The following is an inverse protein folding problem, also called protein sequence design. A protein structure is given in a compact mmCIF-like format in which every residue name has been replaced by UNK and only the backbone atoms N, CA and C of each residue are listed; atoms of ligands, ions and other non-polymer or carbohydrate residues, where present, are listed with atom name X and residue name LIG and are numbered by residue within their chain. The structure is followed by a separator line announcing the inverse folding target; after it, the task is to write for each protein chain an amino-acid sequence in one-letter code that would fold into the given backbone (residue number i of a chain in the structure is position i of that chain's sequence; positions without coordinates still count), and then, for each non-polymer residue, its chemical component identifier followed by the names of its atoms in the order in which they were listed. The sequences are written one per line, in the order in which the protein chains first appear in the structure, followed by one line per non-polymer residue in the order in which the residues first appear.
data_IF_892569781554
#
_entry.id   IF_892569781554
#
_cell.length_a   1.000
_cell.length_b   1.000
_cell.length_c   1.000
_cell.angle_alpha   90.00
_cell.angle_beta   90.00
_cell.angle_gamma   90.00
#
_symmetry.space_group_name_H-M   'P 1'
#
loop_
_entity.id
_entity.type
_entity.pdbx_description
1 polymer ?
#
# COMPACT_ATOMS: atom_id res chain seq x y z
N UNK A 1 -21.29 80.32 -5.34
CA UNK A 1 -19.67 80.65 -5.63
C UNK A 1 -20.08 78.83 -6.40
N UNK A 2 -19.38 79.07 -7.76
CA UNK A 2 -18.70 77.95 -8.72
C UNK A 2 -18.13 76.60 -8.04
N UNK A 3 -17.96 75.24 -8.93
CA UNK A 3 -18.55 74.69 -10.00
C UNK A 3 -18.06 73.64 -10.08
N UNK A 4 -18.74 72.52 -10.76
CA UNK A 4 -19.04 70.88 -11.77
C UNK A 4 -17.17 70.12 -10.83
N UNK A 5 -17.17 69.30 -11.67
CA UNK A 5 -18.05 68.39 -12.65
C UNK A 5 -17.62 66.08 -12.68
N UNK A 6 -18.87 65.74 -12.99
CA UNK A 6 -18.95 64.64 -13.81
C UNK A 6 -17.52 63.47 -13.74
N UNK A 7 -17.59 62.36 -14.21
CA UNK A 7 -17.99 61.54 -14.77
C UNK A 7 -18.57 60.07 -14.21
N UNK A 8 -19.35 59.65 -14.83
CA UNK A 8 -19.84 58.47 -14.64
C UNK A 8 -20.03 57.50 -15.81
N UNK A 9 -19.31 55.84 -15.89
CA UNK A 9 -19.04 54.81 -16.69
C UNK A 9 -19.76 53.32 -16.22
N UNK A 10 -20.94 53.04 -16.71
CA UNK A 10 -21.68 52.38 -17.20
C UNK A 10 -21.43 51.63 -18.49
N UNK A 11 -21.50 50.17 -19.08
CA UNK A 11 -21.72 49.81 -20.31
C UNK A 11 -21.77 48.70 -20.49
N UNK A 12 -23.82 48.25 -20.68
CA UNK A 12 -23.46 46.87 -21.16
C UNK A 12 -23.27 46.63 -22.91
N UNK A 13 -23.70 45.52 -23.20
CA UNK A 13 -24.32 45.11 -24.47
C UNK A 13 -23.52 44.18 -25.61
N UNK A 14 -22.96 42.83 -25.96
CA UNK A 14 -23.39 42.01 -27.01
C UNK A 14 -22.36 42.50 -28.36
N UNK A 15 -22.18 41.34 -28.52
CA UNK A 15 -22.22 41.29 -30.17
C UNK A 15 -21.52 40.00 -30.56
N UNK A 16 -21.91 39.02 -31.56
CA UNK A 16 -23.08 38.87 -32.46
C UNK A 16 -22.86 37.52 -33.15
N UNK A 17 -23.75 37.20 -33.21
CA UNK A 17 -24.13 35.77 -34.75
C UNK A 17 -23.76 36.67 -35.68
N UNK A 18 -23.30 36.16 -36.83
CA UNK A 18 -23.30 36.36 -38.53
C UNK A 18 -23.92 34.83 -38.98
N UNK A 19 -25.55 34.88 -39.62
CA UNK A 19 -25.55 33.92 -40.26
C UNK A 19 -25.22 34.86 -41.85
N UNK A 20 -24.96 33.90 -43.21
CA UNK A 20 -24.85 33.98 -44.62
C UNK A 20 -25.56 33.44 -45.02
N UNK A 21 -27.09 33.42 -45.58
CA UNK A 21 -27.82 32.47 -46.68
C UNK A 21 -27.50 33.38 -47.98
N UNK A 22 -27.40 32.47 -48.78
CA UNK A 22 -27.40 32.42 -50.84
C UNK A 22 -27.94 31.85 -51.22
N UNK A 23 -29.32 31.57 -51.24
CA UNK A 23 -30.30 30.89 -51.98
C UNK A 23 -30.08 29.98 -52.68
N UNK A 24 -30.60 28.76 -52.90
CA UNK A 24 -31.51 28.28 -54.48
C UNK A 24 -32.68 26.93 -54.00
N UNK A 25 -33.49 27.44 -54.40
CA UNK A 25 -34.72 27.35 -55.01
C UNK A 25 -35.41 25.19 -54.45
N UNK A 26 -36.37 25.33 -54.54
CA UNK A 26 -37.59 24.21 -54.73
C UNK A 26 -37.53 22.84 -53.57
N UNK A 27 -38.62 22.88 -52.73
CA UNK A 27 -40.01 22.00 -53.50
C UNK A 27 -40.73 21.68 -54.61
N UNK A 28 -41.31 20.25 -54.52
CA UNK A 28 -41.75 19.19 -53.94
C UNK A 28 -41.75 18.09 -54.38
N UNK A 29 -41.30 16.94 -54.12
CA UNK A 29 -42.84 15.92 -54.41
C UNK A 29 -42.82 14.51 -53.34
N UNK A 30 -44.25 13.98 -53.63
CA UNK A 30 -44.19 12.87 -52.81
C UNK A 30 -44.43 11.29 -53.82
N UNK A 31 -43.90 10.19 -53.64
CA UNK A 31 -44.13 8.43 -53.76
C UNK A 31 -43.43 7.79 -52.80
N UNK A 32 -44.13 6.92 -52.23
CA UNK A 32 -44.74 5.56 -52.62
C UNK A 32 -43.86 4.85 -53.11
N UNK A 33 -43.87 3.50 -52.81
CA UNK A 33 -43.65 2.11 -53.78
C UNK A 33 -42.59 1.10 -53.16
N UNK A 34 -42.50 0.56 -52.45
CA UNK A 34 -42.56 -1.31 -52.45
C UNK A 34 -41.45 -2.04 -52.76
N UNK A 35 -40.93 -2.75 -51.89
CA UNK A 35 -39.89 -3.89 -52.30
C UNK A 35 -38.43 -4.01 -52.59
N UNK A 36 -37.55 -5.07 -52.29
CA UNK A 36 -37.23 -6.06 -51.94
C UNK A 36 -36.37 -6.25 -50.65
N UNK A 37 -36.23 -7.03 -49.55
CA UNK A 37 -35.21 -7.66 -49.07
C UNK A 37 -34.70 -9.00 -49.79
N UNK A 38 -33.34 -9.38 -48.99
CA UNK A 38 -32.94 -9.73 -47.70
C UNK A 38 -31.61 -9.54 -47.02
N UNK A 39 -31.67 -9.90 -46.00
CA UNK A 39 -29.96 -10.61 -45.28
C UNK A 39 -28.72 -9.07 -44.94
N UNK A 40 -29.10 -8.79 -43.22
CA UNK A 40 -28.55 -9.91 -42.47
C UNK A 40 -26.83 -10.08 -42.56
N UNK A 41 -26.13 -9.27 -41.07
CA UNK A 41 -26.58 -9.60 -39.81
C UNK A 41 -25.82 -8.52 -38.92
N UNK A 42 -26.75 -8.48 -37.77
CA UNK A 42 -26.21 -7.33 -37.06
C UNK A 42 -26.56 -7.79 -35.03
N UNK A 43 -25.85 -8.15 -34.52
CA UNK A 43 -26.35 -8.90 -33.49
C UNK A 43 -26.19 -7.87 -31.90
N UNK A 44 -27.31 -7.54 -31.64
CA UNK A 44 -27.32 -7.27 -30.44
C UNK A 44 -27.61 -8.08 -29.53
N UNK A 45 -26.49 -7.44 -27.63
CA UNK A 45 -27.14 -8.96 -27.03
C UNK A 45 -27.41 -7.70 -25.84
N UNK A 46 -28.90 -8.34 -25.15
CA UNK A 46 -29.23 -7.76 -23.81
C UNK A 46 -29.28 -9.50 -22.73
N UNK A 47 -29.02 -9.13 -21.61
CA UNK A 47 -28.74 -10.68 -20.63
C UNK A 47 -30.08 -10.28 -20.45
N UNK A 48 -30.32 -11.57 -19.74
CA UNK A 48 -31.85 -12.38 -19.38
C UNK A 48 -31.84 -12.29 -17.84
N UNK A 49 -32.87 -11.06 -16.71
CA UNK A 49 -33.51 -11.16 -16.01
C UNK A 49 -34.65 -12.73 -15.53
N UNK A 50 -33.88 -13.45 -14.68
CA UNK A 50 -34.61 -14.75 -14.41
C UNK A 50 -35.69 -14.51 -13.13
N UNK A 51 -36.77 -13.85 -13.31
CA UNK A 51 -37.77 -13.70 -11.82
C UNK A 51 -38.28 -15.31 -11.98
N UNK A 52 -38.50 -15.66 -10.21
CA UNK A 52 -39.16 -16.52 -9.65
C UNK A 52 -40.81 -15.76 -8.78
N UNK A 53 -41.50 -15.98 -9.68
CA UNK A 53 -42.57 -15.33 -8.31
C UNK A 53 -43.28 -16.52 -7.28
N UNK A 54 -44.17 -16.85 -6.47
CA UNK A 54 -44.56 -17.19 -5.54
C UNK A 54 -45.98 -17.97 -5.37
N UNK A 55 -46.55 -19.07 -4.63
CA UNK A 55 -47.66 -18.94 -4.71
C UNK A 55 -48.02 -19.60 -2.94
N UNK A 56 -49.50 -19.13 -2.30
CA UNK A 56 -49.60 -19.10 -1.13
C UNK A 56 -49.94 -20.60 -0.01
N UNK A 57 -49.74 -20.55 0.95
CA UNK A 57 -50.85 -20.50 1.68
C UNK A 57 -50.47 -20.67 3.23
N UNK A 58 -51.55 -19.85 4.27
CA UNK A 58 -51.37 -19.87 5.73
C UNK A 58 -53.01 -20.47 6.00
N UNK A 59 -52.98 -20.53 7.49
CA UNK A 59 -52.87 -20.29 8.39
C UNK A 59 -52.71 -21.47 9.83
N UNK A 60 -51.79 -21.10 11.10
CA UNK A 60 -52.09 -21.42 12.28
C UNK A 60 -52.30 -22.90 12.94
N UNK A 61 -51.15 -22.78 13.97
CA UNK A 61 -51.36 -24.09 14.90
C UNK A 61 -50.17 -23.80 15.97
N UNK A 62 -50.43 -23.75 17.35
CA UNK A 62 -49.58 -23.96 18.62
C UNK A 62 -50.14 -24.95 19.33
N UNK A 63 -49.64 -26.27 19.79
CA UNK A 63 -49.22 -26.18 21.15
C UNK A 63 -48.00 -27.24 21.60
N UNK A 64 -47.55 -27.24 22.63
CA UNK A 64 -46.89 -27.72 23.54
C UNK A 64 -46.38 -29.03 23.16
N UNK A 65 -45.54 -30.07 23.37
CA UNK A 65 -44.06 -29.38 24.38
C UNK A 65 -43.17 -31.02 24.71
N UNK A 66 -42.32 -30.96 25.73
CA UNK A 66 -41.89 -32.24 26.55
C UNK A 66 -40.32 -32.35 25.72
N UNK A 67 -39.45 -32.83 26.66
CA UNK A 67 -38.20 -32.50 26.77
C UNK A 67 -37.19 -33.70 26.74
N UNK A 68 -36.10 -34.19 26.92
CA UNK A 68 -35.21 -34.90 27.79
C UNK A 68 -33.79 -34.79 27.13
N UNK A 69 -32.65 -33.75 27.49
CA UNK A 69 -32.14 -34.62 28.99
C UNK A 69 -30.85 -35.03 29.26
N UNK A 70 -29.81 -34.88 28.92
CA UNK A 70 -28.29 -35.35 30.06
C UNK A 70 -27.11 -33.97 30.32
N UNK A 71 -26.37 -34.04 31.58
CA UNK A 71 -26.78 -33.00 32.48
C UNK A 71 -25.84 -32.07 32.71
N UNK A 72 -25.13 -31.28 33.43
CA UNK A 72 -24.78 -30.22 33.82
C UNK A 72 -24.03 -30.41 35.55
N UNK A 73 -22.84 -30.38 36.04
CA UNK A 73 -22.31 -29.90 36.81
C UNK A 73 -21.01 -29.23 36.55
N UNK A 74 -20.60 -28.04 37.03
CA UNK A 74 -21.03 -27.07 38.34
C UNK A 74 -20.08 -26.99 39.33
N UNK A 75 -19.82 -26.37 40.48
CA UNK A 75 -19.46 -24.55 40.19
C UNK A 75 -18.29 -23.63 41.18
N UNK A 76 -17.88 -23.10 41.40
CA UNK A 76 -18.85 -21.56 41.41
C UNK A 76 -17.86 -21.09 42.67
N UNK A 77 -17.74 -19.75 42.76
CA UNK A 77 -17.24 -18.12 43.80
C UNK A 77 -15.66 -19.30 44.16
N UNK A 78 -15.00 -18.12 45.45
CA UNK A 78 -14.88 -16.60 45.13
C UNK A 78 -13.87 -15.75 45.62
N UNK A 79 -13.63 -14.58 45.58
CA UNK A 79 -12.46 -13.50 45.95
C UNK A 79 -11.57 -13.83 46.82
N UNK A 80 -10.46 -12.56 46.54
CA UNK A 80 -9.69 -11.70 47.93
C UNK A 80 -7.80 -11.71 47.66
N UNK A 81 -7.52 -11.15 47.44
CA UNK A 81 -6.56 -10.40 48.06
C UNK A 81 -5.24 -11.55 49.51
N UNK A 82 -4.24 -11.65 49.09
CA UNK A 82 -3.11 -11.69 49.83
C UNK A 82 -1.63 -12.84 49.70
N UNK A 83 -1.05 -11.51 50.37
CA UNK A 83 0.81 -11.85 49.97
C UNK A 83 1.32 -12.83 50.79
N UNK A 84 2.87 -13.20 50.48
CA UNK A 84 3.85 -13.58 51.35
C UNK A 84 4.26 -14.89 52.01
N UNK A 85 5.40 -15.32 51.55
CA UNK A 85 6.35 -16.12 52.24
C UNK A 85 6.03 -16.85 53.65
N UNK A 86 6.53 -18.28 53.74
CA UNK A 86 7.75 -18.53 54.13
C UNK A 86 7.91 -20.19 54.48
N UNK A 87 9.21 -20.83 54.35
CA UNK A 87 9.62 -21.66 55.28
C UNK A 87 9.65 -23.04 54.59
N UNK A 88 11.17 -23.99 54.56
CA UNK A 88 11.37 -25.07 54.06
C UNK A 88 11.63 -26.26 55.34
N UNK A 89 11.76 -27.53 55.29
CA UNK A 89 12.42 -28.42 55.47
C UNK A 89 13.09 -29.55 54.60
N UNK A 90 14.45 -29.94 54.74
CA UNK A 90 15.45 -30.14 55.60
C UNK A 90 15.93 -31.46 56.02
N UNK A 91 16.01 -32.05 56.02
CA UNK A 91 16.98 -33.26 56.71
C UNK A 91 17.58 -34.19 55.69
N UNK A 92 18.66 -34.18 54.63
CA UNK A 92 19.43 -34.95 55.72
C UNK A 92 19.79 -36.21 55.98
N UNK A 93 20.73 -36.81 55.34
CA UNK A 93 21.70 -37.85 55.99
C UNK A 93 22.86 -38.58 54.74
N UNK A 94 23.70 -38.76 55.41
CA UNK A 94 25.14 -38.92 54.13
C UNK A 94 26.27 -39.87 54.83
N UNK A 95 27.13 -39.80 53.94
CA UNK A 95 28.23 -40.73 54.29
C UNK A 95 28.18 -42.63 54.14
N UNK A 96 29.45 -42.74 53.84
CA UNK A 96 30.98 -43.03 52.78
C UNK A 96 31.53 -44.01 51.83
N UNK A 97 32.52 -43.32 51.31
CA UNK A 97 33.80 -44.07 50.74
C UNK A 97 33.87 -45.54 50.33
N UNK A 98 34.61 -45.77 49.49
CA UNK A 98 35.62 -46.49 49.48
C UNK A 98 36.02 -46.97 47.91
N UNK A 99 37.53 -47.53 47.83
CA UNK A 99 37.88 -47.64 46.78
C UNK A 99 37.55 -49.56 46.18
N UNK A 100 38.40 -50.04 45.06
CA UNK A 100 39.28 -51.16 44.50
C UNK A 100 39.43 -50.88 43.17
N UNK A 101 40.28 -51.34 42.65
CA UNK A 101 40.47 -51.83 41.38
C UNK A 101 40.48 -53.77 41.08
N UNK A 102 40.07 -53.49 39.90
CA UNK A 102 40.88 -54.86 38.93
C UNK A 102 40.10 -55.12 37.26
N UNK A 103 40.83 -55.46 36.82
CA UNK A 103 40.64 -56.41 35.02
C UNK A 103 41.17 -57.55 35.19
N UNK A 104 41.29 -58.00 34.05
CA UNK A 104 40.03 -58.51 33.40
C UNK A 104 39.50 -60.15 33.57
N UNK A 105 38.69 -60.43 32.41
CA UNK A 105 38.47 -61.75 31.33
C UNK A 105 36.84 -62.18 30.68
N UNK A 106 37.38 -62.45 29.68
CA UNK A 106 36.84 -63.51 29.00
C UNK A 106 35.24 -63.47 28.21
N UNK A 107 35.25 -63.38 26.85
CA UNK A 107 34.44 -63.74 26.30
C UNK A 107 33.61 -65.43 26.20
N UNK A 108 32.61 -65.17 25.87
CA UNK A 108 32.38 -66.58 24.75
C UNK A 108 31.50 -66.30 23.95
N UNK A 109 31.79 -66.95 22.74
CA UNK A 109 30.73 -66.53 21.56
C UNK A 109 29.47 -67.93 21.02
N UNK A 110 28.46 -67.23 20.00
CA UNK A 110 27.43 -68.53 19.36
C UNK A 110 26.65 -69.07 20.38
N UNK A 111 24.90 -68.31 20.24
CA UNK A 111 24.62 -69.18 18.74
C UNK A 111 23.01 -68.71 18.58
N UNK A 112 22.89 -68.90 17.45
CA UNK A 112 21.10 -68.06 16.99
C UNK A 112 20.24 -68.57 17.35
N UNK A 113 19.17 -67.72 17.09
CA UNK A 113 17.34 -67.66 16.92
C UNK A 113 16.88 -66.43 16.46
N UNK A 114 16.34 -66.46 15.19
CA UNK A 114 14.97 -65.45 14.81
C UNK A 114 14.34 -66.83 14.88
N UNK A 115 12.61 -65.98 14.81
CA UNK A 115 12.04 -64.93 14.18
C UNK A 115 10.69 -64.44 15.04
N UNK A 116 9.55 -63.64 14.56
CA UNK A 116 9.60 -62.58 13.39
C UNK A 116 8.81 -61.60 13.48
N UNK A 117 8.49 -60.65 13.27
CA UNK A 117 7.17 -59.49 13.04
C UNK A 117 6.98 -58.18 14.00
N UNK A 118 7.23 -57.26 13.62
CA UNK A 118 6.08 -56.57 13.72
C UNK A 118 6.59 -55.00 12.92
N UNK A 119 6.18 -54.66 11.33
CA UNK A 119 6.08 -53.45 11.25
C UNK A 119 4.70 -52.36 11.81
N UNK A 120 4.99 -51.59 11.98
CA UNK A 120 4.59 -50.63 11.44
C UNK A 120 4.98 -49.00 11.42
N UNK A 121 5.54 -48.71 9.67
CA UNK A 121 4.95 -47.31 9.85
C UNK A 121 5.50 -45.95 10.69
N UNK A 122 7.28 -46.11 10.14
CA UNK A 122 7.85 -44.89 10.37
C UNK A 122 8.04 -44.34 9.16
N UNK A 123 7.11 -43.56 8.99
CA UNK A 123 7.07 -42.33 7.72
C UNK A 123 8.14 -41.25 7.66
N UNK A 124 7.90 -41.13 7.01
CA UNK A 124 9.78 -40.23 6.30
C UNK A 124 9.25 -38.96 6.80
N UNK A 125 9.46 -37.83 7.81
CA UNK A 125 9.28 -36.34 7.49
C UNK A 125 10.32 -35.73 8.40
N UNK A 126 11.51 -36.68 8.33
CA UNK A 126 12.88 -36.35 9.55
C UNK A 126 14.47 -35.81 8.55
N UNK A 127 14.72 -36.00 7.30
CA UNK A 127 15.80 -35.41 7.20
C UNK A 127 15.85 -34.14 7.20
N UNK A 128 15.18 -33.13 5.96
CA UNK A 128 15.16 -31.70 6.24
C UNK A 128 14.69 -31.44 8.01
N UNK A 129 14.11 -31.69 8.77
CA UNK A 129 14.11 -31.32 10.19
C UNK A 129 15.22 -31.77 10.86
N UNK A 130 15.89 -32.40 10.58
CA UNK A 130 17.32 -33.17 11.04
C UNK A 130 18.59 -31.89 10.77
N UNK A 131 18.68 -31.41 9.17
CA UNK A 131 19.34 -30.80 8.71
C UNK A 131 19.02 -29.49 9.76
N UNK A 132 17.91 -29.03 9.52
CA UNK A 132 17.28 -27.60 10.12
C UNK A 132 17.90 -27.42 11.95
N UNK A 133 17.98 -28.58 12.54
CA UNK A 133 17.83 -28.96 13.82
C UNK A 133 19.72 -28.63 14.05
N UNK A 134 20.69 -29.16 13.01
CA UNK A 134 21.75 -29.12 12.89
C UNK A 134 22.53 -27.56 12.72
N UNK A 135 22.03 -26.93 11.75
CA UNK A 135 22.06 -25.65 11.09
C UNK A 135 21.30 -24.43 12.23
N UNK A 136 20.57 -24.86 13.32
CA UNK A 136 20.19 -24.02 14.63
C UNK A 136 21.16 -24.98 15.97
N UNK A 137 21.98 -25.80 15.93
CA UNK A 137 23.33 -26.07 16.98
C UNK A 137 24.47 -25.32 16.04
N UNK A 138 24.16 -24.82 15.02
CA UNK A 138 25.21 -24.29 14.23
C UNK A 138 25.61 -22.79 14.72
N UNK A 139 24.28 -22.21 14.33
CA UNK A 139 23.90 -20.90 14.22
C UNK A 139 23.96 -20.37 15.91
N UNK A 140 23.53 -21.64 16.87
CA UNK A 140 23.65 -21.16 18.70
C UNK A 140 24.65 -21.24 18.74
N UNK A 141 25.77 -21.72 17.95
CA UNK A 141 27.45 -21.73 18.45
C UNK A 141 28.42 -20.54 17.92
N UNK A 142 27.61 -20.00 16.68
CA UNK A 142 28.22 -19.20 16.02
C UNK A 142 27.49 -17.53 16.16
N UNK A 143 26.35 -17.73 17.06
CA UNK A 143 25.35 -16.52 17.74
C UNK A 143 26.73 -15.90 18.58
N UNK A 144 27.36 -15.88 19.32
CA UNK A 144 28.33 -15.31 20.34
C UNK A 144 28.99 -13.92 19.40
N UNK A 145 29.76 -14.78 18.57
CA UNK A 145 30.75 -14.35 16.99
C UNK A 145 30.05 -13.65 16.24
N UNK A 146 28.82 -14.12 15.96
CA UNK A 146 28.02 -13.07 15.10
C UNK A 146 27.11 -11.96 15.53
N UNK A 147 27.62 -11.87 16.78
CA UNK A 147 26.84 -10.62 17.56
C UNK A 147 28.06 -10.02 18.11
N UNK A 148 28.90 -9.88 18.15
CA UNK A 148 30.37 -9.65 18.32
C UNK A 148 30.49 -8.60 16.83
N UNK A 149 30.27 -9.38 15.54
CA UNK A 149 30.50 -9.03 14.45
C UNK A 149 29.46 -7.93 13.87
N UNK A 150 28.10 -8.60 14.33
CA UNK A 150 26.79 -7.30 14.13
C UNK A 150 27.30 -5.93 15.05
N UNK A 151 27.77 -5.80 16.41
CA UNK A 151 28.01 -4.80 16.88
C UNK A 151 29.05 -4.14 16.90
N UNK A 152 29.96 -4.64 15.70
CA UNK A 152 31.31 -3.75 15.20
C UNK A 152 31.08 -2.91 14.07
N UNK A 153 29.93 -3.65 13.14
CA UNK A 153 29.30 -3.27 12.36
C UNK A 153 28.39 -2.20 12.73
N UNK A 154 27.34 -2.17 13.66
CA UNK A 154 26.66 -1.09 14.19
C UNK A 154 27.10 0.27 14.53
N UNK A 155 28.41 0.18 15.08
CA UNK A 155 29.40 0.81 15.30
C UNK A 155 29.87 1.79 14.89
N UNK A 156 30.80 0.85 13.14
CA UNK A 156 31.15 1.52 12.39
C UNK A 156 29.94 2.02 11.44
N UNK A 157 29.12 1.28 11.53
CA UNK A 157 27.87 2.43 10.62
C UNK A 157 27.02 3.06 11.42
N UNK A 158 27.28 3.26 12.92
CA UNK A 158 26.73 3.97 13.93
C UNK A 158 26.13 5.28 13.30
N UNK A 159 26.22 6.24 12.83
CA UNK A 159 25.92 7.44 12.32
C UNK A 159 24.98 7.45 10.73
N UNK A 160 25.31 6.11 9.84
CA UNK A 160 24.33 6.21 8.95
C UNK A 160 22.98 5.42 9.04
N UNK A 161 22.89 4.85 10.38
CA UNK A 161 22.09 3.88 10.98
C UNK A 161 20.98 4.70 11.37
N UNK A 162 21.84 5.61 12.34
CA UNK A 162 21.03 6.79 13.49
C UNK A 162 20.30 8.07 12.70
N UNK A 163 20.70 8.46 11.41
CA UNK A 163 20.28 9.25 10.18
C UNK A 163 18.95 8.48 9.38
N UNK A 164 19.41 7.06 9.23
CA UNK A 164 18.32 5.93 8.71
C UNK A 164 17.05 6.23 9.02
N UNK A 165 17.23 6.07 10.37
CA UNK A 165 16.39 5.42 11.57
C UNK A 165 15.61 6.57 11.54
N UNK A 166 16.33 8.60 11.32
CA UNK A 166 15.75 9.32 11.79
C UNK A 166 14.75 9.76 10.26
N UNK A 167 15.17 9.44 9.52
CA UNK A 167 14.77 9.92 7.59
C UNK A 167 13.27 8.67 7.93
N UNK A 168 13.48 7.26 8.21
CA UNK A 168 12.27 6.82 8.44
C UNK A 168 11.07 7.45 9.60
N UNK A 169 11.72 7.55 10.72
CA UNK A 169 10.72 8.23 11.11
C UNK A 169 10.10 9.71 10.93
N UNK A 170 10.61 10.27 10.34
CA UNK A 170 9.97 11.69 9.48
C UNK A 170 8.86 11.04 8.23
N UNK A 171 9.47 10.04 7.65
CA UNK A 171 8.49 9.29 6.97
C UNK A 171 7.19 9.17 7.84
N UNK A 172 7.49 7.97 8.84
CA UNK A 172 6.04 7.36 9.21
C UNK A 172 5.12 8.68 9.62
N UNK A 173 5.85 9.81 10.47
CA UNK A 173 5.38 10.98 10.85
C UNK A 173 4.16 11.59 10.23
N UNK A 174 5.03 12.29 8.87
CA UNK A 174 4.41 13.30 7.81
C UNK A 174 3.47 12.20 7.17
N UNK A 175 3.84 11.03 6.63
CA UNK A 175 2.90 9.91 6.34
C UNK A 175 1.25 10.05 6.51
N UNK A 176 1.52 9.71 8.11
CA UNK A 176 0.46 9.66 9.51
C UNK A 176 0.00 10.99 9.10
N UNK A 177 -0.09 11.82 9.33
CA UNK A 177 -0.21 13.46 9.08
C UNK A 177 -0.68 13.60 7.39
N UNK A 178 -0.08 13.47 6.45
CA UNK A 178 -1.00 13.50 4.86
C UNK A 178 -2.64 12.66 5.18
N UNK A 179 -2.21 11.07 5.48
CA UNK A 179 -3.40 10.61 5.83
C UNK A 179 -4.53 10.90 6.82
N UNK A 180 -4.30 11.55 7.48
CA UNK A 180 -5.31 12.76 8.40
C UNK A 180 -5.69 13.67 8.05
N UNK A 181 -4.81 14.35 7.07
CA UNK A 181 -5.69 15.68 6.62
C UNK A 181 -6.35 15.04 5.25
N UNK A 182 -6.38 13.73 4.43
CA UNK A 182 -7.01 13.50 3.59
C UNK A 182 -8.28 12.88 4.17
N UNK A 183 -8.46 11.83 5.30
CA UNK A 183 -9.92 11.91 6.03
C UNK A 183 -10.60 13.09 6.40
N UNK A 184 -9.57 14.39 6.36
CA UNK A 184 -10.10 15.59 7.19
C UNK A 184 -10.59 16.48 6.29
N UNK A 185 -11.15 16.02 5.04
CA UNK A 185 -11.14 17.02 3.82
C UNK A 185 -11.93 18.16 3.44
N UNK A 186 -12.87 18.49 4.51
CA UNK A 186 -13.87 19.57 4.93
C UNK A 186 -13.36 20.66 5.84
N UNK A 187 -12.29 20.14 6.50
CA UNK A 187 -12.04 20.82 7.84
C UNK A 187 -10.32 20.95 7.89
N UNK A 188 -9.74 20.97 6.48
CA UNK A 188 -8.19 20.46 6.39
C UNK A 188 -7.50 21.54 7.68
N UNK A 189 -6.56 21.38 8.02
CA UNK A 189 -5.85 22.44 8.82
C UNK A 189 -4.32 22.78 7.25
N UNK A 190 -4.43 23.70 6.67
CA UNK A 190 -3.63 24.48 5.34
C UNK A 190 -2.78 24.36 6.44
N UNK A 191 -2.50 25.02 7.71
CA UNK A 191 -1.52 25.33 8.50
C UNK A 191 -0.86 24.19 8.80
N UNK A 192 -1.15 23.03 8.89
CA UNK A 192 -0.77 21.60 9.07
C UNK A 192 0.35 21.28 7.90
N UNK A 193 -0.45 21.48 6.66
CA UNK A 193 0.10 20.91 5.29
C UNK A 193 1.14 21.61 5.02
N UNK A 194 1.27 23.41 5.04
CA UNK A 194 2.26 24.04 4.98
C UNK A 194 3.33 23.81 6.13
N UNK A 195 3.17 23.27 7.27
CA UNK A 195 4.09 22.97 8.01
C UNK A 195 4.73 21.50 7.89
N UNK A 196 4.13 20.59 7.55
CA UNK A 196 4.72 19.60 6.93
C UNK A 196 5.47 19.53 5.68
N UNK A 197 5.62 20.70 4.74
CA UNK A 197 6.34 21.57 4.02
C UNK A 197 7.62 21.87 3.69
N UNK A 198 6.93 23.11 5.44
CA UNK A 198 8.44 22.99 5.40
C UNK A 198 9.45 22.38 6.36
N UNK A 199 8.77 21.28 7.14
CA UNK A 199 9.58 20.21 7.68
C UNK A 199 10.46 19.56 6.49
N UNK A 200 9.54 18.78 5.77
CA UNK A 200 10.49 17.95 4.61
C UNK A 200 11.03 18.76 4.22
N UNK A 201 10.62 20.12 3.72
CA UNK A 201 12.08 21.10 2.60
C UNK A 201 13.14 21.15 3.77
N UNK A 202 12.90 21.55 4.88
CA UNK A 202 13.86 21.60 6.17
C UNK A 202 14.88 20.67 5.92
N UNK A 203 14.14 19.38 6.14
CA UNK A 203 14.93 17.81 6.66
C UNK A 203 15.88 17.52 5.10
N UNK A 204 15.23 17.78 4.00
CA UNK A 204 16.17 17.60 2.71
C UNK A 204 17.03 18.17 2.79
N UNK A 205 17.01 19.93 3.12
CA UNK A 205 18.16 20.87 2.97
C UNK A 205 19.13 20.09 4.15
N UNK A 206 18.99 19.87 5.05
CA UNK A 206 20.06 19.66 6.16
C UNK A 206 20.43 18.43 5.80
N UNK A 207 19.80 17.81 5.63
CA UNK A 207 20.43 16.18 4.80
C UNK A 207 21.92 16.64 3.64
N UNK A 208 21.41 17.53 2.70
CA UNK A 208 22.24 17.95 1.78
C UNK A 208 23.30 18.71 2.65
N UNK A 209 22.56 19.34 3.16
CA UNK A 209 23.96 20.36 3.75
C UNK A 209 25.25 19.52 4.73
N UNK A 210 24.55 18.70 5.49
CA UNK A 210 25.35 17.96 6.51
C UNK A 210 26.29 16.87 5.45
N UNK A 211 25.78 16.39 4.13
CA UNK A 211 26.40 15.71 3.31
C UNK A 211 27.08 16.07 2.08
N UNK A 212 27.05 17.74 2.24
CA UNK A 212 27.61 18.09 1.03
C UNK A 212 29.00 17.61 -0.16
N UNK A 213 29.72 17.34 1.02
CA UNK A 213 30.47 16.74 0.78
C UNK A 213 30.69 15.63 -0.72
N UNK A 214 29.76 14.64 -0.15
CA UNK A 214 29.81 13.44 -1.01
C UNK A 214 28.61 13.63 -1.97
N UNK A 215 28.35 14.80 -2.48
CA UNK A 215 27.94 15.18 -3.64
C UNK A 215 26.36 14.14 -3.84
N UNK A 216 25.98 13.98 -2.94
CA UNK A 216 24.34 12.81 -3.35
C UNK A 216 23.41 13.69 -3.98
N UNK A 217 23.49 14.68 -4.05
CA UNK A 217 22.63 15.39 -5.44
C UNK A 217 22.95 14.92 -6.74
N UNK A 218 23.78 14.50 -6.98
CA UNK A 218 23.57 13.94 -8.39
C UNK A 218 22.81 12.66 -8.49
N UNK A 219 23.06 11.54 -7.61
CA UNK A 219 22.26 10.42 -7.19
C UNK A 219 20.78 10.65 -8.11
N UNK A 220 19.99 11.71 -7.44
CA UNK A 220 19.03 12.31 -8.11
C UNK A 220 18.91 12.34 -9.59
N UNK A 221 19.46 12.44 -10.39
CA UNK A 221 20.10 13.00 -11.41
C UNK A 221 20.50 11.89 -12.34
N UNK A 222 20.49 11.03 -11.91
CA UNK A 222 20.82 9.81 -12.18
C UNK A 222 22.45 9.92 -12.95
N UNK A 223 23.04 11.01 -12.16
CA UNK A 223 24.63 10.82 -12.14
C UNK A 223 24.93 9.94 -10.60
N UNK A 224 26.72 9.39 -11.21
CA UNK A 224 27.47 8.96 -10.12
C UNK A 224 27.94 9.86 -9.29
N UNK A 225 27.75 9.92 -7.54
CA UNK A 225 28.75 11.07 -6.59
C UNK A 225 29.99 10.63 -6.75
N UNK A 226 30.63 11.25 -6.66
CA UNK A 226 32.03 11.73 -7.03
C UNK A 226 33.24 11.15 -5.66
N UNK A 227 32.23 10.21 -5.15
CA UNK A 227 33.36 9.01 -4.14
C UNK A 227 34.39 7.92 -4.53
N UNK A 228 34.89 7.91 -5.27
CA UNK A 228 36.16 7.11 -5.45
C UNK A 228 36.61 6.56 -4.51
N UNK A 229 37.19 5.35 -3.98
CA UNK A 229 36.06 4.52 -4.87
C UNK A 229 34.86 4.05 -4.25
N UNK A 230 33.66 3.94 -5.09
CA UNK A 230 32.33 3.42 -4.66
C UNK A 230 32.45 1.60 -3.85
N UNK A 231 32.44 1.75 -2.68
CA UNK A 231 32.35 0.42 -2.20
C UNK A 231 30.71 0.30 -1.82
N UNK A 232 30.71 -1.19 -1.41
CA UNK A 232 29.30 -1.58 -1.42
C UNK A 232 28.27 -0.95 -0.88
N UNK A 233 28.98 -0.32 0.59
CA UNK A 233 28.05 0.41 1.98
C UNK A 233 27.95 1.77 1.35
N UNK A 234 28.46 2.82 0.29
CA UNK A 234 28.99 3.61 0.00
C UNK A 234 27.86 3.96 -1.17
N UNK A 235 27.95 2.99 -2.05
CA UNK A 235 26.11 2.34 -2.74
C UNK A 235 25.01 2.06 -2.29
N UNK A 236 24.93 1.38 -1.36
CA UNK A 236 24.12 0.97 -0.35
C UNK A 236 23.24 2.38 -0.21
N UNK A 237 24.21 3.16 1.02
CA UNK A 237 23.96 4.59 1.83
C UNK A 237 23.61 5.40 0.52
N UNK A 238 24.58 5.82 -0.75
CA UNK A 238 23.53 6.80 -1.76
C UNK A 238 22.48 6.23 -1.64
N UNK A 239 22.05 5.02 -2.17
CA UNK A 239 20.83 4.90 -2.76
C UNK A 239 19.72 4.91 -1.71
N UNK A 240 19.85 4.53 -0.50
CA UNK A 240 19.14 4.46 0.67
C UNK A 240 19.04 6.00 0.99
N UNK A 241 19.84 6.74 0.70
CA UNK A 241 19.72 8.29 0.97
C UNK A 241 18.57 9.00 -0.25
N UNK A 242 19.05 8.61 -1.60
CA UNK A 242 18.54 9.06 -3.10
C UNK A 242 17.20 8.37 -2.57
N UNK A 243 16.82 7.26 -2.61
CA UNK A 243 15.34 7.01 -2.08
C UNK A 243 14.46 7.32 -1.39
N UNK A 244 14.68 7.60 -0.02
CA UNK A 244 14.15 8.31 1.34
C UNK A 244 14.09 10.67 0.40
N UNK A 245 15.07 10.66 -0.29
CA UNK A 245 14.82 12.10 -0.89
C UNK A 245 13.10 12.26 -1.81
N UNK A 246 13.88 11.16 -2.41
CA UNK A 246 12.57 11.07 -3.61
C UNK A 246 11.36 10.79 -3.07
N UNK A 247 11.23 9.74 -1.71
CA UNK A 247 9.99 9.84 -0.93
C UNK A 247 9.59 11.42 -0.26
N UNK A 248 10.86 12.12 0.14
CA UNK A 248 9.98 13.10 0.20
C UNK A 248 9.54 14.35 -0.38
N UNK A 249 9.88 14.35 -1.64
CA UNK A 249 9.63 14.84 -2.32
C UNK A 249 8.22 14.68 -3.08
N UNK A 250 8.04 13.41 -3.19
CA UNK A 250 6.49 12.93 -3.44
C UNK A 250 5.78 13.29 -2.44
N UNK A 251 5.90 13.37 -1.19
CA UNK A 251 5.06 13.70 -0.05
C UNK A 251 4.76 15.01 -0.02
N UNK A 252 6.09 15.69 -0.68
CA UNK A 252 5.79 16.94 -0.89
C UNK A 252 4.95 17.91 -1.88
N UNK A 253 5.06 16.94 -2.78
CA UNK A 253 4.28 16.94 -4.02
C UNK A 253 2.75 16.87 -3.32
N UNK A 254 2.29 15.65 -2.84
CA UNK A 254 1.03 15.68 -1.72
C UNK A 254 0.75 16.58 -0.95
N UNK A 255 1.69 17.30 -0.29
CA UNK A 255 1.28 18.42 0.30
C UNK A 255 0.63 19.70 -0.27
N UNK A 256 1.26 19.76 -1.36
CA UNK A 256 0.83 20.70 -2.83
C UNK A 256 -0.34 20.85 -3.18
N UNK A 257 -0.87 19.33 -3.46
CA UNK A 257 -1.92 18.96 -3.73
C UNK A 257 -2.92 19.27 -2.89
N UNK A 258 -2.99 18.83 -1.45
CA UNK A 258 -3.56 19.28 -0.33
C UNK A 258 -3.67 21.07 -0.08
N UNK A 259 -3.18 21.57 -0.35
CA UNK A 259 -3.14 22.79 -0.50
C UNK A 259 -4.18 23.37 -1.45
N UNK A 260 -4.40 22.91 -2.62
CA UNK A 260 -5.04 23.82 -3.62
C UNK A 260 -6.32 23.61 -3.18
N UNK A 261 -7.19 24.74 -3.01
CA UNK A 261 -8.41 25.55 -3.29
C UNK A 261 -9.06 24.26 -3.99
N UNK A 262 -10.60 24.13 -3.54
CA UNK A 262 -11.78 23.53 -4.13
C UNK A 262 -12.15 24.20 -5.40
N UNK A 263 -11.61 25.44 -5.85
CA UNK A 263 -11.80 26.18 -7.16
C UNK A 263 -10.96 25.62 -7.93
N UNK A 264 -10.02 25.08 -8.13
CA UNK A 264 -8.97 24.55 -8.97
C UNK A 264 -9.19 23.30 -9.18
N UNK A 265 -9.63 22.56 -7.86
CA UNK A 265 -9.15 21.11 -8.34
C UNK A 265 -10.63 20.15 -7.47
N UNK A 266 -11.36 19.10 -7.98
CA UNK A 266 -12.01 18.68 -7.24
C UNK A 266 -11.84 17.91 -6.15
N UNK A 267 -12.42 17.11 -5.16
CA UNK A 267 -12.27 16.19 -4.51
C UNK A 267 -12.09 15.16 -5.18
N UNK A 268 -12.55 14.90 -6.14
CA UNK A 268 -12.53 13.30 -6.41
C UNK A 268 -11.11 13.92 -7.39
N UNK A 269 -10.77 14.58 -7.87
CA UNK A 269 -9.49 14.83 -8.80
C UNK A 269 -8.53 15.13 -7.64
N UNK A 270 -8.48 15.77 -6.86
CA UNK A 270 -7.29 15.43 -5.78
C UNK A 270 -7.03 14.13 -5.18
N UNK A 271 -7.89 13.30 -5.15
CA UNK A 271 -7.46 11.95 -4.92
C UNK A 271 -7.03 11.04 -5.80
N UNK A 272 -7.30 11.09 -6.97
CA UNK A 272 -6.56 10.83 -8.64
C UNK A 272 -5.26 11.57 -8.57
N UNK A 273 -4.90 12.59 -8.02
CA UNK A 273 -3.75 13.43 -8.62
C UNK A 273 -2.78 13.09 -7.45
N UNK A 274 -2.99 12.56 -6.15
CA UNK A 274 -2.45 12.00 -4.74
C UNK A 274 -1.87 10.57 -5.55
N UNK A 275 -2.89 9.93 -5.64
CA UNK A 275 -2.66 8.18 -6.47
C UNK A 275 -1.62 8.31 -7.48
N UNK A 276 -1.60 8.86 -8.55
CA UNK A 276 -0.64 9.57 -9.72
C UNK A 276 0.44 9.91 -9.08
N UNK A 277 0.56 10.93 -8.30
CA UNK A 277 1.99 11.02 -7.51
C UNK A 277 2.80 10.06 -6.86
N UNK A 278 1.82 9.01 -6.18
CA UNK A 278 2.46 8.04 -5.52
C UNK A 278 3.31 7.17 -6.52
N UNK A 279 2.27 6.83 -7.57
CA UNK A 279 2.92 5.52 -8.66
C UNK A 279 4.48 6.01 -9.71
N UNK A 280 4.01 7.90 -9.49
CA UNK A 280 4.81 8.27 -10.55
C UNK A 280 6.65 7.94 -9.14
N UNK A 281 6.12 8.65 -8.20
CA UNK A 281 6.94 8.25 -7.13
C UNK A 281 7.81 6.71 -7.29
N UNK A 282 6.88 5.71 -6.65
CA UNK A 282 7.54 4.55 -7.16
C UNK A 282 8.34 3.91 -7.98
N UNK A 283 8.02 4.75 -9.40
CA UNK A 283 8.55 4.34 -10.75
C UNK A 283 9.92 5.40 -10.67
N UNK A 284 9.87 6.44 -9.90
CA UNK A 284 11.27 7.13 -9.85
C UNK A 284 12.04 6.69 -8.98
N UNK A 285 11.63 6.02 -7.96
CA UNK A 285 11.86 5.55 -7.00
C UNK A 285 12.75 3.36 -7.49
N UNK A 286 12.38 3.31 -8.36
CA UNK A 286 12.95 2.23 -9.08
C UNK A 286 14.10 2.57 -10.12
N UNK A 287 14.08 3.84 -10.57
CA UNK A 287 15.15 3.68 -11.80
C UNK A 287 16.27 4.57 -10.93
N UNK A 288 16.14 4.59 -10.16
CA UNK A 288 17.23 6.37 -9.44
C UNK A 288 18.42 5.10 -9.26
N UNK A 289 18.09 3.65 -8.26
CA UNK A 289 19.25 2.99 -7.92
C UNK A 289 19.91 2.42 -9.41
N UNK A 290 19.49 2.53 -10.74
CA UNK A 290 19.99 1.52 -11.61
C UNK A 290 21.34 2.40 -11.66
N UNK A 291 21.66 3.41 -12.34
CA UNK A 291 23.46 3.94 -12.39
C UNK A 291 24.13 3.32 -11.15
N UNK A 292 23.72 3.47 -10.36
CA UNK A 292 24.64 3.14 -9.16
C UNK A 292 24.84 1.67 -8.94
N UNK A 293 24.28 0.84 -8.72
CA UNK A 293 24.10 -0.56 -9.19
C UNK A 293 24.78 -0.77 -10.53
N UNK A 294 24.62 -0.47 -11.39
CA UNK A 294 25.64 -0.51 -13.23
C UNK A 294 27.00 -0.46 -12.50
N UNK A 295 27.44 0.85 -12.38
CA UNK A 295 28.43 1.07 -11.84
C UNK A 295 29.16 0.48 -11.37
N UNK A 296 28.59 -0.08 -10.04
CA UNK A 296 29.25 -0.71 -9.05
C UNK A 296 29.62 -2.34 -9.56
N UNK A 297 28.72 -2.62 -10.13
CA UNK A 297 28.71 -4.21 -10.79
C UNK A 297 29.87 -4.03 -12.38
N UNK A 298 30.37 -2.81 -12.93
CA UNK A 298 31.19 -3.47 -13.62
C UNK A 298 32.72 -2.81 -13.44
N UNK A 299 32.58 -1.58 -12.64
CA UNK A 299 33.48 -0.83 -12.22
C UNK A 299 34.44 -1.84 -11.08
N UNK A 300 33.82 -2.23 -10.07
CA UNK A 300 34.19 -3.23 -8.88
C UNK A 300 35.60 -3.94 -9.45
N UNK A 301 35.34 -4.35 -10.41
CA UNK A 301 35.59 -6.25 -10.71
C UNK A 301 36.71 -5.99 -11.91
N UNK A 302 36.78 -4.36 -12.43
CA UNK A 302 38.23 -4.34 -13.25
C UNK A 302 39.17 -4.36 -12.41
N UNK A 303 39.42 -4.69 -11.30
CA UNK A 303 41.18 -4.67 -10.63
C UNK A 303 41.36 -6.32 -10.65
N UNK A 304 40.41 -7.77 -10.85
CA UNK A 304 41.12 -8.34 -11.24
C UNK A 304 40.86 -8.99 -12.80
N UNK A 305 40.89 -7.58 -13.37
CA UNK A 305 41.57 -7.75 -14.98
C UNK A 305 40.60 -8.59 -16.11
N UNK A 306 40.92 -9.06 -17.02
CA UNK A 306 40.10 -9.63 -18.00
C UNK A 306 38.65 -10.11 -17.75
N UNK A 307 38.96 -11.81 -16.35
CA UNK A 307 37.77 -12.28 -16.56
C UNK A 307 36.92 -11.79 -15.25
N UNK A 308 37.50 -11.11 -14.41
CA UNK A 308 36.52 -9.93 -13.91
C UNK A 308 35.82 -9.10 -14.44
N UNK A 309 36.10 -7.99 -15.15
CA UNK A 309 35.51 -7.55 -16.14
C UNK A 309 34.10 -8.09 -16.90
N UNK A 310 34.48 -9.34 -17.75
CA UNK A 310 33.72 -10.53 -18.24
C UNK A 310 32.72 -10.55 -17.16
N UNK A 311 32.81 -10.79 -15.96
CA UNK A 311 31.88 -10.99 -14.48
C UNK A 311 31.34 -10.36 -14.82
N UNK A 312 31.70 -9.33 -14.33
CA UNK A 312 30.98 -7.80 -13.97
C UNK A 312 30.31 -7.18 -15.28
N UNK A 313 30.41 -7.50 -16.58
CA UNK A 313 29.17 -7.02 -17.89
C UNK A 313 28.26 -8.53 -17.48
N UNK A 314 28.22 -9.53 -17.18
CA UNK A 314 27.51 -10.46 -16.98
C UNK A 314 26.50 -10.15 -16.33
N UNK A 315 27.15 -10.13 -14.94
CA UNK A 315 26.38 -9.39 -13.79
C UNK A 315 24.92 -7.90 -14.24
N UNK A 316 26.12 -7.18 -14.68
CA UNK A 316 25.22 -5.69 -14.90
C UNK A 316 23.97 -6.05 -15.75
N UNK A 317 24.61 -7.01 -16.71
CA UNK A 317 23.29 -7.51 -17.90
C UNK A 317 22.26 -8.08 -17.40
N UNK A 318 22.94 -8.82 -16.34
CA UNK A 318 21.28 -9.63 -15.85
C UNK A 318 20.51 -8.82 -14.85
N UNK A 319 21.44 -7.91 -14.15
CA UNK A 319 20.66 -6.73 -13.44
C UNK A 319 19.89 -6.13 -14.17
N UNK A 320 20.35 -5.36 -15.13
CA UNK A 320 19.23 -4.57 -16.16
C UNK A 320 18.50 -5.12 -16.58
N UNK A 321 18.47 -6.53 -17.07
CA UNK A 321 17.08 -7.63 -17.28
C UNK A 321 16.24 -7.74 -15.96
N UNK A 322 16.50 -7.90 -15.03
CA UNK A 322 16.03 -8.36 -14.13
C UNK A 322 14.68 -6.58 -13.53
N UNK A 323 15.69 -5.31 -13.55
CA UNK A 323 15.13 -4.18 -13.67
C UNK A 323 14.29 -4.07 -14.69
N UNK A 324 14.64 -4.22 -15.84
CA UNK A 324 13.87 -4.02 -17.07
C UNK A 324 12.38 -4.43 -16.82
N UNK A 325 12.17 -6.12 -16.37
CA UNK A 325 10.65 -6.74 -16.67
C UNK A 325 10.36 -6.19 -14.84
N UNK A 326 10.90 -5.49 -14.19
CA UNK A 326 9.95 -5.32 -13.22
C UNK A 326 9.64 -3.20 -13.43
N UNK A 327 10.34 -3.11 -14.30
CA UNK A 327 10.21 -2.12 -14.45
C UNK A 327 8.66 -1.78 -15.60
N UNK A 328 8.63 -2.90 -16.46
CA UNK A 328 7.63 -3.27 -17.26
C UNK A 328 6.36 -3.15 -16.22
N UNK A 329 6.45 -4.34 -15.54
CA UNK A 329 4.93 -4.91 -14.29
C UNK A 329 4.60 -3.49 -13.90
N UNK A 330 5.71 -2.51 -13.32
CA UNK A 330 5.23 -1.15 -12.96
C UNK A 330 4.47 -0.28 -13.33
N UNK A 331 5.42 -0.22 -15.05
CA UNK A 331 4.68 0.63 -15.64
C UNK A 331 3.66 0.23 -16.68
N UNK A 332 3.12 -0.70 -16.86
CA UNK A 332 1.85 -1.20 -16.79
C UNK A 332 0.58 -0.98 -15.63
N UNK A 333 1.10 -0.62 -14.40
CA UNK A 333 0.03 -0.32 -13.52
C UNK A 333 0.39 0.96 -13.39
N UNK A 334 1.38 2.07 -13.56
CA UNK A 334 1.50 3.35 -13.78
C UNK A 334 0.02 3.87 -14.99
N UNK A 335 0.21 3.37 -16.14
CA UNK A 335 -0.29 3.76 -17.29
C UNK A 335 -2.08 3.43 -17.23
N UNK A 336 -1.75 2.79 -16.54
CA UNK A 336 -3.32 2.54 -16.17
C UNK A 336 -3.49 3.40 -15.40
N UNK A 337 -3.47 4.15 -14.17
CA UNK A 337 -3.47 5.02 -13.11
C UNK A 337 -3.40 6.34 -13.77
N UNK A 338 -2.87 6.55 -14.91
CA UNK A 338 -2.64 7.63 -15.87
C UNK A 338 -4.18 7.82 -16.89
N UNK A 339 -4.67 6.67 -17.07
CA UNK A 339 -5.62 6.22 -17.84
C UNK A 339 -6.88 6.77 -16.56
N UNK A 340 -6.93 6.47 -15.67
CA UNK A 340 -8.25 6.82 -14.41
C UNK A 340 -7.48 7.95 -14.45
N UNK A 341 -6.85 8.62 -14.25
CA UNK A 341 -6.58 9.86 -13.84
C UNK A 341 -7.13 10.98 -14.79
N UNK A 342 -7.06 10.46 -16.80
CA UNK A 342 -7.58 11.13 -17.86
C UNK A 342 -8.90 11.25 -17.80
N UNK A 343 -9.40 9.83 -17.92
CA UNK A 343 -10.55 9.38 -18.29
C UNK A 343 -11.81 10.33 -17.44
N UNK A 344 -11.31 10.21 -16.01
CA UNK A 344 -12.66 10.37 -14.80
C UNK A 344 -13.29 9.54 -14.52
N UNK A 345 -13.71 9.52 -13.07
CA UNK A 345 -14.80 8.24 -12.48
C UNK A 345 -15.64 8.50 -12.06
N UNK A 346 -16.56 8.52 -12.70
CA UNK A 346 -18.42 8.76 -12.43
C UNK A 346 -18.69 7.73 -11.42
N UNK A 347 -18.89 7.60 -10.32
CA UNK A 347 -19.26 6.98 -9.47
C UNK A 347 -20.48 7.82 -8.99
N UNK A 348 -21.82 6.80 -9.12
CA UNK A 348 -23.14 7.62 -9.05
C UNK A 348 -23.63 8.76 -9.36
N UNK A 349 -24.82 8.96 -10.19
CA UNK A 349 -25.70 9.93 -10.19
C UNK A 349 -25.61 11.26 -9.17
N UNK A 350 -25.67 12.28 -10.27
CA UNK A 350 -26.07 13.18 -8.94
C UNK A 350 -28.15 13.22 -8.69
N UNK A 351 -28.05 13.12 -7.48
CA UNK A 351 -29.42 13.32 -7.04
C UNK A 351 -30.22 14.86 -7.08
N UNK A 352 -31.32 14.50 -7.63
CA UNK A 352 -32.37 15.62 -7.21
C UNK A 352 -33.03 15.75 -5.85
N UNK A 353 -33.35 17.50 -5.56
CA UNK A 353 -33.69 17.83 -4.19
C UNK A 353 -34.57 17.35 -3.64
N UNK A 354 -35.66 16.80 -4.65
CA UNK A 354 -36.90 15.84 -4.05
C UNK A 354 -36.40 14.27 -3.16
N UNK A 355 -35.40 13.52 -4.21
CA UNK A 355 -34.56 12.43 -3.88
C UNK A 355 -33.78 12.62 -2.44
N UNK A 356 -33.72 13.87 -2.00
CA UNK A 356 -32.71 14.27 -0.97
C UNK A 356 -33.37 14.49 0.04
N UNK A 357 -34.76 15.53 -0.10
CA UNK A 357 -35.93 15.39 0.99
C UNK A 357 -36.61 14.44 1.58
N UNK A 358 -37.11 13.26 0.47
CA UNK A 358 -37.01 12.04 0.84
C UNK A 358 -36.34 11.00 1.91
N UNK A 359 -35.03 11.47 1.51
CA UNK A 359 -33.56 10.76 1.97
C UNK A 359 -33.56 11.09 3.77
N UNK A 360 -34.45 12.21 4.13
CA UNK A 360 -33.99 12.80 5.36
C UNK A 360 -33.28 14.19 5.41
N UNK A 361 -32.84 14.73 4.44
CA UNK A 361 -31.92 16.41 3.85
C UNK A 361 -30.63 16.16 4.74
N UNK A 362 -30.66 15.31 5.35
CA UNK A 362 -28.91 15.10 6.29
C UNK A 362 -28.09 14.06 5.44
N UNK A 363 -26.73 14.28 4.99
CA UNK A 363 -25.99 12.77 4.85
C UNK A 363 -25.53 12.01 6.03
N UNK A 364 -25.79 10.76 6.12
CA UNK A 364 -25.79 10.04 6.64
C UNK A 364 -24.05 9.91 7.30
N UNK A 365 -23.24 9.90 6.58
CA UNK A 365 -21.46 10.17 6.92
C UNK A 365 -21.04 11.11 7.53
N UNK A 366 -21.96 12.48 6.92
CA UNK A 366 -21.07 13.89 8.00
C UNK A 366 -22.07 14.21 8.59
N UNK A 367 -23.13 13.78 8.68
CA UNK A 367 -24.14 14.26 9.53
C UNK A 367 -24.81 15.93 9.45
N UNK A 368 -24.48 16.39 8.02
CA UNK A 368 -25.04 17.98 7.99
C UNK A 368 -25.17 17.56 6.36
N UNK A 369 -25.92 18.99 6.02
CA UNK A 369 -26.71 19.65 4.66
C UNK A 369 -25.79 18.34 3.42
N UNK A 370 -26.66 18.29 2.47
CA UNK A 370 -26.36 17.72 1.44
C UNK A 370 -25.20 18.53 0.57
N UNK A 371 -23.99 18.23 0.53
CA UNK A 371 -23.11 18.92 -0.25
C UNK A 371 -22.66 18.11 -1.28
N UNK A 372 -23.12 18.69 -2.54
CA UNK A 372 -23.05 17.94 -4.00
C UNK A 372 -23.52 16.61 -3.65
N UNK A 373 -25.10 16.41 -3.81
CA UNK A 373 -25.16 14.90 -3.55
C UNK A 373 -25.70 13.98 -4.35
N UNK A 374 -25.32 12.88 -4.07
CA UNK A 374 -24.77 11.46 -5.21
C UNK A 374 -25.44 10.55 -5.19
N UNK A 375 -26.59 9.86 -5.54
CA UNK A 375 -27.34 8.69 -5.40
C UNK A 375 -26.22 7.49 -6.03
N UNK A 376 -26.42 5.98 -5.34
CA UNK A 376 -25.61 5.10 -6.00
C UNK A 376 -26.76 4.33 -6.67
N UNK A 377 -26.15 2.86 -7.27
CA UNK A 377 -26.81 2.16 -7.30
C UNK A 377 -27.77 1.07 -6.62
N UNK A 378 -27.53 1.35 -5.43
CA UNK A 378 -28.46 1.19 -3.81
C UNK A 378 -29.39 2.17 -3.81
N UNK A 379 -29.57 3.13 -4.45
CA UNK A 379 -30.81 4.48 -3.99
C UNK A 379 -29.99 5.29 -2.36
N UNK A 380 -28.96 4.57 -2.26
CA UNK A 380 -28.70 5.53 -0.95
C UNK A 380 -27.83 6.81 -1.39
N UNK A 381 -27.82 7.84 -0.78
CA UNK A 381 -27.75 9.08 -0.51
C UNK A 381 -26.44 9.53 0.15
N UNK A 382 -25.79 10.10 -0.32
CA UNK A 382 -23.93 10.54 0.25
C UNK A 382 -23.39 12.04 -0.39
N UNK A 383 -22.84 12.85 0.45
CA UNK A 383 -22.10 13.88 -0.43
C UNK A 383 -21.27 13.63 -1.27
N UNK A 384 -20.37 13.79 -2.45
CA UNK A 384 -19.60 13.86 -3.30
C UNK A 384 -18.44 13.08 -2.53
N UNK A 385 -18.09 14.23 -1.68
CA UNK A 385 -17.17 14.24 -0.83
C UNK A 385 -16.71 12.73 -0.21
N UNK A 386 -17.98 12.66 0.66
CA UNK A 386 -18.14 11.48 1.89
C UNK A 386 -17.70 10.09 1.36
N UNK A 387 -18.81 10.00 0.59
CA UNK A 387 -18.56 8.67 -0.47
C UNK A 387 -17.66 8.01 -1.06
N UNK A 388 -16.78 9.59 -1.89
CA UNK A 388 -16.01 9.32 -2.80
C UNK A 388 -14.41 8.93 -1.48
N UNK A 389 -14.48 9.28 -0.05
CA UNK A 389 -13.32 9.25 0.88
C UNK A 389 -13.47 7.77 1.25
N UNK A 390 -14.91 7.59 1.58
CA UNK A 390 -15.39 6.08 1.66
C UNK A 390 -14.52 4.83 0.69
N UNK A 391 -14.97 5.02 -0.57
CA UNK A 391 -14.50 4.19 -1.84
C UNK A 391 -12.82 4.25 -1.74
N UNK A 392 -12.24 5.49 -1.10
CA UNK A 392 -10.86 4.63 -1.05
C UNK A 392 -10.49 3.00 -0.33
N UNK A 393 -11.21 2.99 0.80
CA UNK A 393 -11.05 2.02 1.64
C UNK A 393 -11.87 1.10 1.63
N UNK A 394 -13.45 1.05 1.42
CA UNK A 394 -14.34 0.33 1.02
C UNK A 394 -14.71 0.30 -0.15
N UNK A 395 -15.68 -1.26 -0.54
CA UNK A 395 -16.13 -0.89 -1.87
C UNK A 395 -17.61 -1.16 -2.20
N UNK A 396 -18.27 -1.10 -0.57
CA UNK A 396 -19.86 -1.21 -0.16
C UNK A 396 -20.51 -0.45 0.14
N UNK A 397 -21.48 0.14 0.10
CA UNK A 397 -22.52 0.97 0.05
C UNK A 397 -22.18 0.93 2.02
N UNK A 398 -22.04 2.36 2.28
CA UNK A 398 -21.87 2.33 3.86
C UNK A 398 -23.03 2.02 5.16
N UNK A 399 -24.44 1.88 3.90
CA UNK A 399 -25.78 1.82 4.27
C UNK A 399 -26.29 0.68 4.51
N UNK A 400 -26.74 0.37 3.13
CA UNK A 400 -26.94 -1.52 3.03
C UNK A 400 -25.47 -2.62 2.69
N UNK A 401 -24.56 -2.01 2.85
CA UNK A 401 -23.12 -3.31 2.40
C UNK A 401 -23.18 -3.33 0.42
N UNK A 402 -24.18 -3.60 0.30
CA UNK A 402 -24.17 -3.60 -1.22
C UNK A 402 -22.79 -3.27 -1.99
N UNK A 403 -22.40 -4.07 -3.06
CA UNK A 403 -21.10 -3.65 -3.80
C UNK A 403 -21.21 -2.63 -4.68
N UNK A 404 -20.24 -1.35 -4.69
CA UNK A 404 -20.93 -0.54 -5.76
C UNK A 404 -19.85 -0.01 -6.85
N UNK A 405 -18.68 -0.89 -6.12
CA UNK A 405 -17.25 -0.70 -6.87
C UNK A 405 -16.54 -1.84 -7.18
N UNK A 406 -16.10 -2.11 -7.85
CA UNK A 406 -15.18 -3.34 -8.05
C UNK A 406 -14.18 -3.27 -7.76
N UNK A 407 -13.06 -2.04 -8.05
CA UNK A 407 -12.15 -1.82 -7.37
C UNK A 407 -11.68 -1.03 -6.36
N UNK A 408 -10.87 -0.80 -5.37
CA UNK A 408 -10.39 0.04 -4.21
C UNK A 408 -8.56 0.30 -4.89
N UNK A 409 -9.27 1.47 -4.86
CA UNK A 409 -7.64 1.87 -6.29
C UNK A 409 -6.91 2.96 -4.81
N UNK A 410 -5.31 1.96 -4.88
CA UNK A 410 -4.54 2.07 -3.55
C UNK A 410 -3.89 3.59 -3.69
N UNK A 411 -3.68 4.18 -2.70
CA UNK A 411 -3.03 5.42 -2.34
C UNK A 411 -3.77 6.63 -2.62
N UNK A 412 -5.25 6.52 -3.38
CA UNK A 412 -5.92 7.05 -2.83
C UNK A 412 -6.38 8.17 -2.20
N UNK A 413 -6.29 7.70 -0.78
CA UNK A 413 -6.24 7.84 1.04
C UNK A 413 -5.35 8.76 1.03
N UNK A 414 -4.06 8.99 0.25
CA UNK A 414 -2.59 9.59 0.49
C UNK A 414 -1.71 8.83 1.29
N UNK A 415 -1.84 8.08 1.48
CA UNK A 415 -0.85 6.84 1.74
C UNK A 415 0.45 6.87 0.98
N UNK A 416 1.56 6.23 1.43
CA UNK A 416 3.05 6.52 1.08
C UNK A 416 3.53 5.37 1.32
N UNK A 417 3.73 4.52 -0.09
CA UNK A 417 4.62 3.15 0.44
C UNK A 417 6.18 3.41 0.94
N UNK A 418 6.04 2.42 2.67
CA UNK A 418 7.18 2.05 3.10
C UNK A 418 8.08 1.49 2.56
N UNK A 419 7.95 1.16 1.37
CA UNK A 419 8.79 -0.08 0.62
C UNK A 419 10.08 0.71 0.19
N UNK A 420 11.39 0.61 0.83
CA UNK A 420 12.42 0.95 0.32
C UNK A 420 12.93 0.38 -0.83
N UNK A 421 12.96 0.71 -1.98
CA UNK A 421 13.91 0.08 -3.28
C UNK A 421 15.36 -0.11 -3.37
N UNK A 422 15.95 -1.02 -2.93
CA UNK A 422 17.40 -0.84 -2.24
C UNK A 422 18.32 -1.62 -3.56
N UNK A 423 17.90 -2.93 -4.36
CA UNK A 423 17.76 -3.01 -5.68
C UNK A 423 17.44 -2.30 -6.67
#
# INVERSE_FOLDING_TARGET
MKLRMQDNARSDCTRASKLSESSAAMQPTSAQGAATGPSDVNLFVQPEIKTRTPTLCSPAAIPEGTEVRVPITGGAGETSSGASSRRARVHSHSHSHSHGHSRPQHQPPDTALEPPDSDPESGEPSTSLSELRYLLRWLQKSLPFLIILCAKLVIQHALGLAVGVGLFTTFLYVNKGIRTQVFHQGHQSKLQCVWFLIFLSSSTILLYYTFYHETLFYCLIFLGPTIEPLGFWEVLWAIGITNFIIKFLSMGVKCLILLLPSSLVTYRCQGRLLMLTEELGQVYQAVAPVPLWFHYLVTYQEDEGTPGLTLGVVLALLYLIMKLLGLYGQGSSFLKTVSICLKGEQTGTAATRSQCSEAGEVCPICQGEYRQPRVLLCQHIFCDECIALWFNREKSCPLCRTVITEKIYKWRDGDTSPHLQIY
#
